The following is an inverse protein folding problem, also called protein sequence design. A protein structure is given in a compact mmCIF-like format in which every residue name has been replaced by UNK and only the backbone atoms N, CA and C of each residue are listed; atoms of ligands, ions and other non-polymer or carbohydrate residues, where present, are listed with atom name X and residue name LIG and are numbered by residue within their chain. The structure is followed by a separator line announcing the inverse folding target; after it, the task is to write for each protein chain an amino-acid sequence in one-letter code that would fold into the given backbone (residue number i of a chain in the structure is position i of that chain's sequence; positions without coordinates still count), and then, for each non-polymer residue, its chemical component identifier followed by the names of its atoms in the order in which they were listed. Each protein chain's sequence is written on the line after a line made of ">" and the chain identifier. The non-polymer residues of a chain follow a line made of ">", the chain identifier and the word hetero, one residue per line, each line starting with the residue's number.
data_IF_782595623466
#
_entry.id   IF_782595623466
#
_cell.length_a   1.000
_cell.length_b   1.000
_cell.length_c   1.000
_cell.angle_alpha   90.00
_cell.angle_beta   90.00
_cell.angle_gamma   90.00
#
_symmetry.space_group_name_H-M   'P 1'
#
loop_
_entity.id
_entity.type
_entity.pdbx_description
1 polymer ?
#
# COMPACT_ATOMS: atom_id res chain seq x y z
N UNK A 1 2.63 22.56 -9.10
CA UNK A 1 3.87 23.27 -8.07
C UNK A 1 4.14 21.51 -6.87
N UNK A 2 2.90 21.22 -6.72
CA UNK A 2 2.85 19.71 -5.46
C UNK A 2 3.26 18.46 -6.55
N UNK A 3 2.28 18.70 -7.37
CA UNK A 3 2.99 17.47 -8.68
C UNK A 3 4.34 18.02 -9.30
N UNK A 4 4.76 18.75 -9.12
CA UNK A 4 5.99 18.83 -9.80
C UNK A 4 7.31 18.30 -8.85
N UNK A 5 6.82 18.66 -7.74
CA UNK A 5 8.02 18.64 -6.50
C UNK A 5 7.43 16.69 -6.44
N UNK A 6 6.67 15.94 -6.70
CA UNK A 6 6.47 14.46 -6.47
C UNK A 6 7.28 14.28 -7.82
N UNK A 7 6.79 14.33 -8.96
CA UNK A 7 7.20 14.19 -9.89
C UNK A 7 8.92 14.25 -10.28
N UNK A 8 9.54 15.42 -9.70
CA UNK A 8 11.07 15.55 -9.51
C UNK A 8 11.97 14.86 -8.51
N UNK A 9 11.00 14.75 -7.24
CA UNK A 9 12.03 14.51 -6.10
C UNK A 9 11.19 12.90 -5.41
N UNK A 10 10.46 12.31 -5.91
CA UNK A 10 9.22 10.97 -5.42
C UNK A 10 9.63 9.83 -6.35
N UNK A 11 10.10 8.45 -5.22
CA UNK A 11 10.21 7.53 -6.66
C UNK A 11 8.88 6.94 -6.44
N UNK A 12 8.32 6.78 -5.12
CA UNK A 12 7.45 5.67 -4.56
C UNK A 12 6.51 6.47 -3.79
N UNK A 13 5.06 6.00 -4.13
CA UNK A 13 3.91 7.03 -3.38
C UNK A 13 3.05 6.21 -3.26
N UNK A 14 2.10 6.04 -2.01
CA UNK A 14 1.28 5.70 -0.90
C UNK A 14 0.45 6.75 -0.76
N UNK A 15 -1.22 6.57 -1.68
CA UNK A 15 -1.68 7.14 -1.31
C UNK A 15 -3.49 6.71 -1.54
N UNK A 16 -4.47 7.07 -0.39
CA UNK A 16 -5.50 6.19 -0.30
C UNK A 16 -6.69 7.54 -1.79
N UNK A 17 -7.44 6.58 -1.48
CA UNK A 17 -8.54 7.19 -2.83
C UNK A 17 -8.29 9.06 -2.35
N UNK A 18 -9.50 9.35 -1.23
CA UNK A 18 -9.70 10.94 -0.80
C UNK A 18 -8.25 11.43 -1.31
N UNK A 19 -7.39 11.32 -0.95
CA UNK A 19 -5.56 11.80 -0.98
C UNK A 19 -5.52 12.32 -2.47
N UNK A 20 -5.68 10.76 -3.32
CA UNK A 20 -5.55 10.62 -5.07
C UNK A 20 -6.45 11.96 -5.45
N UNK A 21 -7.80 12.13 -5.11
CA UNK A 21 -8.55 12.48 -5.70
C UNK A 21 -8.14 14.39 -5.16
N UNK A 22 -8.00 14.56 -4.23
CA UNK A 22 -7.20 16.02 -3.45
C UNK A 22 -6.03 16.12 -5.02
N UNK A 23 -5.69 15.50 -5.02
CA UNK A 23 -4.12 15.60 -5.62
C UNK A 23 -4.18 16.14 -7.29
N UNK A 24 -5.29 15.01 -7.74
CA UNK A 24 -5.70 15.14 -9.13
C UNK A 24 -7.02 16.03 -9.38
N UNK A 25 -8.08 16.77 -8.33
CA UNK A 25 -8.67 17.27 -8.73
C UNK A 25 -9.85 16.54 -9.18
N UNK A 26 -10.19 15.36 -9.22
CA UNK A 26 -10.95 14.26 -9.79
C UNK A 26 -11.10 12.92 -9.04
N UNK A 27 -12.35 12.41 -9.62
CA UNK A 27 -13.18 11.27 -8.32
C UNK A 27 -12.88 10.46 -9.10
N UNK A 28 -12.40 10.40 -10.51
CA UNK A 28 -12.19 9.07 -10.79
C UNK A 28 -11.12 8.66 -10.86
N UNK A 29 -11.08 7.46 -9.57
CA UNK A 29 -10.07 6.53 -9.25
C UNK A 29 -8.68 6.15 -10.05
N UNK A 30 -9.37 5.58 -11.66
CA UNK A 30 -8.65 4.89 -12.23
C UNK A 30 -7.48 5.73 -13.59
N UNK A 31 -8.56 7.26 -13.47
CA UNK A 31 -7.95 8.00 -14.50
C UNK A 31 -6.71 8.62 -13.50
N UNK A 32 -7.13 9.18 -12.28
CA UNK A 32 -5.86 9.73 -11.33
C UNK A 32 -4.68 8.56 -11.37
N UNK A 33 -5.48 7.48 -10.80
CA UNK A 33 -4.18 6.29 -10.90
C UNK A 33 -3.11 6.19 -12.12
N UNK A 34 -3.56 6.39 -12.96
CA UNK A 34 -3.04 6.33 -14.43
C UNK A 34 -2.04 7.61 -14.41
N UNK A 35 -2.31 9.02 -14.23
CA UNK A 35 -1.76 10.12 -13.66
C UNK A 35 -0.61 9.96 -13.22
N UNK A 36 -0.81 9.45 -11.71
CA UNK A 36 0.19 9.05 -10.47
C UNK A 36 1.14 8.30 -11.32
N UNK A 37 0.56 7.48 -12.07
CA UNK A 37 1.51 5.97 -12.88
C UNK A 37 2.49 6.79 -13.59
N UNK A 38 2.48 7.80 -14.01
CA UNK A 38 3.28 8.67 -15.04
C UNK A 38 4.62 9.37 -14.71
N UNK A 39 3.95 10.34 -13.07
CA UNK A 39 4.93 10.74 -12.58
C UNK A 39 6.08 10.26 -11.25
N UNK A 40 5.36 8.90 -11.10
CA UNK A 40 6.62 7.98 -10.36
C UNK A 40 6.77 6.90 -10.57
N UNK A 41 8.34 6.20 -10.10
CA UNK A 41 8.20 4.56 -10.60
C UNK A 41 7.11 3.69 -9.91
N UNK A 42 6.80 3.57 -9.20
CA UNK A 42 6.00 3.16 -8.29
C UNK A 42 5.08 3.21 -7.52
N UNK A 43 3.83 2.38 -6.55
CA UNK A 43 3.12 3.12 -5.48
C UNK A 43 2.10 2.15 -5.33
N UNK A 44 1.58 2.78 -4.61
CA UNK A 44 0.20 1.91 -4.07
C UNK A 44 -0.93 3.31 -3.79
N UNK A 45 -2.18 2.62 -4.52
CA UNK A 45 -3.74 3.54 -4.21
C UNK A 45 -4.49 2.36 -3.18
N UNK A 46 -4.64 2.77 -2.09
CA UNK A 46 -4.84 2.04 -0.84
C UNK A 46 -7.13 2.26 -1.31
N UNK A 47 -8.00 1.32 -1.34
CA UNK A 47 -9.09 1.40 -2.12
C UNK A 47 -10.00 0.80 -0.65
N UNK A 48 -9.62 1.01 0.29
CA UNK A 48 -10.16 0.35 1.56
C UNK A 48 -10.48 -1.06 1.67
N UNK A 49 -11.74 -1.59 1.48
CA UNK A 49 -12.44 -2.67 1.51
C UNK A 49 -12.18 -3.20 0.28
N UNK A 50 -11.79 -2.67 -0.44
CA UNK A 50 -11.71 -3.46 -1.90
C UNK A 50 -10.18 -3.93 -2.16
N UNK A 51 -8.98 -3.59 -1.29
CA UNK A 51 -7.99 -3.75 -1.26
C UNK A 51 -6.82 -2.85 -1.71
N UNK A 52 -6.51 -2.90 -2.50
CA UNK A 52 -5.45 -1.83 -3.41
C UNK A 52 -4.96 -1.84 -4.64
N UNK A 53 -4.14 -0.71 -5.02
CA UNK A 53 -3.94 -0.74 -6.58
C UNK A 53 -2.35 -0.65 -6.68
N UNK A 54 -1.53 -1.74 -6.99
CA UNK A 54 -0.22 -1.32 -7.02
C UNK A 54 0.45 -1.30 -8.52
N UNK A 55 1.47 -0.32 -8.28
CA UNK A 55 1.38 -0.05 -10.08
C UNK A 55 2.95 0.56 -10.25
N UNK A 56 3.71 0.47 -11.61
CA UNK A 56 4.81 0.78 -11.46
C UNK A 56 4.47 2.14 -13.19
N UNK A 57 5.79 2.39 -13.86
CA UNK A 57 5.30 3.48 -14.53
C UNK A 57 4.59 2.82 -15.97
N UNK A 58 4.55 1.33 -16.12
CA UNK A 58 3.65 1.03 -17.45
C UNK A 58 2.52 -0.18 -17.17
N UNK A 59 2.52 -0.69 -15.44
CA UNK A 59 1.68 -1.74 -15.43
C UNK A 59 1.15 -1.24 -14.14
N UNK A 60 -0.47 -1.85 -13.57
CA UNK A 60 -1.07 -1.74 -12.76
C UNK A 60 -1.56 -3.61 -12.19
N UNK A 61 -1.73 -3.52 -10.87
CA UNK A 61 -2.01 -4.98 -10.70
C UNK A 61 -3.22 -4.48 -9.07
N UNK A 62 -4.15 -5.49 -9.24
CA UNK A 62 -5.32 -5.10 -8.03
C UNK A 62 -4.50 -6.24 -6.98
N UNK A 63 -4.86 -5.98 -5.74
CA UNK A 63 -4.35 -6.70 -4.50
C UNK A 63 -5.31 -6.71 -4.18
N UNK A 64 -6.10 -8.03 -3.79
CA UNK A 64 -7.87 -8.10 -3.06
C UNK A 64 -7.17 -8.51 -1.80
N UNK A 65 -8.04 -8.03 -1.04
CA UNK A 65 -7.40 -8.16 0.04
C UNK A 65 -7.82 -9.34 0.99
N UNK A 66 -8.01 -10.17 2.15
CA UNK A 66 -8.63 -11.46 2.98
C UNK A 66 -9.49 -10.52 3.98
N UNK A 67 -10.69 -10.55 3.81
CA UNK A 67 -11.95 -10.67 4.94
C UNK A 67 -11.54 -10.87 6.06
N UNK A 68 -11.36 -10.26 6.87
CA UNK A 68 -10.72 -10.16 8.42
C UNK A 68 -12.02 -9.25 9.19
N UNK A 69 -11.76 -9.77 10.32
CA UNK A 69 -12.35 -9.05 11.49
C UNK A 69 -11.81 -7.75 12.14
N UNK A 70 -12.10 -6.35 11.36
CA UNK A 70 -11.36 -5.61 11.66
C UNK A 70 -12.03 -4.85 13.30
N UNK A 71 -10.60 -4.64 14.32
CA UNK A 71 -11.69 -4.23 15.40
C UNK A 71 -10.74 -2.98 15.61
N UNK A 72 -9.31 -2.33 14.95
CA UNK A 72 -9.18 -0.80 15.27
C UNK A 72 -8.44 -0.93 13.74
N UNK A 73 -8.73 0.22 13.45
CA UNK A 73 -8.03 0.62 12.02
C UNK A 73 -6.97 1.92 11.43
N UNK A 74 -6.60 1.50 12.64
CA UNK A 74 -5.21 3.25 13.04
C UNK A 74 -4.25 2.41 12.52
N UNK A 75 -2.93 2.85 11.61
CA UNK A 75 -2.10 2.48 11.56
C UNK A 75 -1.77 1.43 10.77
N UNK A 76 -3.02 1.23 10.00
CA UNK A 76 -3.25 0.14 8.44
C UNK A 76 -2.76 0.69 6.93
N UNK A 77 -2.85 2.10 7.27
CA UNK A 77 -1.85 2.64 5.98
C UNK A 77 -0.10 2.68 6.58
N UNK A 78 0.35 2.85 7.25
CA UNK A 78 1.87 2.93 7.87
C UNK A 78 2.20 1.20 7.77
N UNK A 79 1.44 -0.01 8.33
CA UNK A 79 1.93 -0.58 8.25
C UNK A 79 2.00 -1.31 6.59
N UNK A 80 0.76 -1.22 5.93
CA UNK A 80 1.07 -1.48 4.30
C UNK A 80 2.25 -0.80 3.89
N UNK A 81 2.62 0.27 3.80
CA UNK A 81 3.88 1.00 3.68
C UNK A 81 4.84 0.23 4.13
N UNK A 82 5.23 0.18 5.35
CA UNK A 82 6.11 -0.86 5.63
C UNK A 82 6.43 -2.01 5.51
N UNK A 83 5.47 -2.66 5.23
CA UNK A 83 5.68 -4.40 4.43
C UNK A 83 5.50 -4.04 2.93
N UNK A 84 5.49 -3.22 2.35
CA UNK A 84 5.99 -2.58 1.22
C UNK A 84 7.14 -2.41 0.74
N UNK A 85 7.59 -1.81 1.18
CA UNK A 85 9.38 -1.00 1.63
C UNK A 85 9.71 -2.14 1.69
N UNK A 86 9.82 -2.66 2.68
CA UNK A 86 10.28 -3.74 3.19
C UNK A 86 10.52 -5.11 2.11
N UNK A 87 9.42 -5.23 1.77
CA UNK A 87 9.61 -6.61 0.54
C UNK A 87 10.37 -5.54 -0.82
N UNK A 88 9.84 -4.54 -1.43
CA UNK A 88 10.30 -4.07 -2.59
C UNK A 88 11.67 -3.68 -2.59
N UNK A 89 12.40 -3.35 -0.73
CA UNK A 89 14.31 -3.51 -0.82
C UNK A 89 14.90 -4.69 -1.37
N UNK A 90 14.25 -5.75 -0.97
CA UNK A 90 14.30 -7.31 -1.39
C UNK A 90 14.26 -7.76 -2.66
N UNK A 91 13.20 -7.54 -2.79
CA UNK A 91 12.81 -8.46 -4.31
C UNK A 91 12.98 -7.05 -5.87
N UNK A 92 12.30 -6.24 -5.07
CA UNK A 92 12.39 -4.96 -6.42
C UNK A 92 10.82 -5.45 -7.09
N UNK A 93 10.17 -5.89 -6.29
CA UNK A 93 8.91 -6.09 -7.01
C UNK A 93 7.59 -5.42 -7.00
N UNK A 94 7.12 -4.90 -7.32
CA UNK A 94 5.94 -3.93 -6.80
C UNK A 94 4.61 -5.00 -6.48
N UNK A 95 4.77 -6.05 -7.23
CA UNK A 95 3.32 -7.10 -6.85
C UNK A 95 3.59 -7.45 -5.96
N UNK A 96 4.48 -7.69 -5.43
CA UNK A 96 5.06 -9.04 -3.91
C UNK A 96 5.56 -8.27 -3.03
N UNK A 97 5.26 -6.53 -3.05
CA UNK A 97 5.46 -5.93 -2.06
C UNK A 97 4.40 -5.58 -1.83
N UNK A 98 3.15 -5.25 -3.25
CA UNK A 98 1.67 -4.91 -2.71
C UNK A 98 1.03 -6.62 -1.53
N UNK A 99 1.36 -7.09 -2.02
CA UNK A 99 0.49 -8.67 -1.34
C UNK A 99 1.04 -8.56 0.09
N UNK A 100 2.57 -8.29 0.54
CA UNK A 100 2.92 -8.47 1.95
C UNK A 100 2.59 -7.03 2.31
N UNK A 101 2.72 -5.97 1.87
CA UNK A 101 1.89 -4.73 2.47
C UNK A 101 0.50 -5.05 3.05
N UNK A 102 -0.61 -5.41 2.44
CA UNK A 102 -1.94 -6.02 2.09
C UNK A 102 -2.17 -6.90 3.43
N UNK A 103 -1.47 -8.08 3.51
CA UNK A 103 -1.23 -9.11 4.43
C UNK A 103 -0.94 -8.25 6.42
N UNK A 104 0.33 -7.38 5.88
CA UNK A 104 0.86 -6.59 7.19
C UNK A 104 -0.47 -5.62 7.75
N UNK A 105 -1.42 -5.19 6.73
CA UNK A 105 -2.63 -4.09 7.34
C UNK A 105 -3.42 -4.70 7.35
N UNK A 106 -3.83 -6.45 7.40
CA UNK A 106 -4.40 -6.86 7.51
C UNK A 106 -4.55 -7.18 8.84
N UNK A 107 -3.69 -8.13 9.31
CA UNK A 107 -3.04 -8.45 10.55
C UNK A 107 -2.77 -7.30 11.57
N UNK A 108 -2.86 -6.07 11.27
CA UNK A 108 -2.48 -4.95 12.26
C UNK A 108 -3.86 -4.31 12.59
N UNK A 109 -4.83 -4.69 11.75
CA UNK A 109 -6.51 -3.82 12.19
C UNK A 109 -7.29 -4.66 12.88
N UNK A 110 -6.41 -6.53 13.15
CA UNK A 110 -7.12 -7.30 13.98
C UNK A 110 -6.49 -6.98 15.47
N UNK A 111 -5.92 -6.20 15.69
CA UNK A 111 -5.78 -5.52 16.88
C UNK A 111 -6.04 -4.36 17.68
N UNK A 112 -5.64 -3.95 18.96
CA UNK A 112 -6.09 -2.81 19.22
C UNK A 112 -4.76 -2.06 19.16
N UNK A 113 -4.25 -0.67 18.31
CA UNK A 113 -3.37 -0.05 18.62
C UNK A 113 -2.76 -0.19 17.24
N UNK A 114 -1.70 0.62 16.58
CA UNK A 114 -1.19 0.93 15.64
C UNK A 114 0.33 -0.25 15.32
N UNK A 115 0.73 -0.55 16.60
CA UNK A 115 1.91 -1.85 16.76
C UNK A 115 1.79 -2.90 16.81
N UNK A 116 2.41 -4.03 16.77
CA UNK A 116 2.12 -4.92 16.63
C UNK A 116 3.12 -5.76 18.46
N UNK A 117 2.68 -6.26 19.15
CA UNK A 117 3.54 -7.10 20.20
C UNK A 117 4.20 -7.62 19.80
N UNK A 118 5.62 -8.20 21.02
CA UNK A 118 6.54 -8.78 20.76
C UNK A 118 5.78 -10.24 20.26
N UNK A 119 4.94 -10.96 20.91
CA UNK A 119 4.22 -11.88 20.90
C UNK A 119 3.83 -12.40 19.65
N UNK A 120 3.46 -11.17 18.93
CA UNK A 120 2.47 -11.23 17.62
C UNK A 120 3.52 -11.41 16.56
N UNK A 121 4.87 -10.25 16.28
CA UNK A 121 5.50 -10.20 15.71
C UNK A 121 6.09 -11.94 14.88
N UNK A 122 6.43 -12.91 15.77
CA UNK A 122 6.77 -14.19 15.51
C UNK A 122 5.70 -14.60 14.29
N UNK A 123 4.24 -14.34 14.48
CA UNK A 123 3.29 -15.00 14.06
C UNK A 123 3.32 -14.34 12.31
N UNK A 124 2.75 -12.38 12.92
CA UNK A 124 3.67 -12.13 11.42
C UNK A 124 4.60 -12.07 10.70
N UNK A 125 5.61 -12.29 10.92
CA UNK A 125 7.29 -12.69 10.21
C UNK A 125 6.66 -14.30 9.75
N UNK A 126 6.08 -15.05 10.18
CA UNK A 126 5.51 -16.42 9.84
C UNK A 126 4.85 -16.45 8.09
N UNK A 127 3.76 -15.34 8.69
CA UNK A 127 3.12 -15.42 7.53
C UNK A 127 3.94 -14.53 6.25
N UNK A 128 4.21 -13.67 6.38
CA UNK A 128 4.95 -12.96 5.45
C UNK A 128 6.12 -13.79 4.89
N UNK A 129 6.75 -14.39 5.30
CA UNK A 129 7.96 -15.44 4.82
C UNK A 129 7.45 -16.44 3.68
N UNK A 130 5.97 -16.37 3.68
CA UNK A 130 5.38 -17.61 2.32
C UNK A 130 5.51 -16.66 1.09
N UNK A 131 5.67 -15.33 1.17
CA UNK A 131 5.45 -14.83 -0.01
C UNK A 131 6.66 -14.32 -0.86
N UNK A 132 8.30 -15.10 0.12
CA UNK A 132 9.21 -14.81 -0.68
C UNK A 132 9.70 -16.18 -1.42
#
# INVERSE_FOLDING_TARGET
>A
EFLDFIEENVDIVFSNKPELHILFGSKNTEVSTKKLMNIVKCGCVKLGKKGSAVFNNSQSCKIEPKIVAAKDTTGAGDMYAAGFLSAFSKTNDYIISGKIGSALAEEIIQINGAQFKKSEMEKVRSKISKFY
#
